data_IF_968042342583
#
_entry.id   IF_968042342583
#
_cell.length_a   1.000
_cell.length_b   1.000
_cell.length_c   1.000
_cell.angle_alpha   90.00
_cell.angle_beta   90.00
_cell.angle_gamma   90.00
#
_symmetry.space_group_name_H-M   'P 1'
#
loop_
_entity.id
_entity.type
_entity.pdbx_description
1 polymer ?
#
# COMPACT_ATOMS: atom_id res chain seq x y z
N UNK A 1 -26.08 12.79 -26.69
CA UNK A 1 -26.56 12.25 -25.46
C UNK A 1 -25.67 10.76 -25.22
N UNK A 2 -24.43 11.06 -24.11
CA UNK A 2 -23.58 9.80 -23.84
C UNK A 2 -24.14 8.57 -23.66
N UNK A 3 -23.75 7.32 -24.36
CA UNK A 3 -24.48 6.09 -23.70
C UNK A 3 -24.34 5.94 -22.10
N UNK A 4 -24.76 5.19 -21.65
CA UNK A 4 -25.09 4.54 -20.14
C UNK A 4 -23.64 4.40 -20.27
N UNK A 5 -23.03 3.51 -20.89
CA UNK A 5 -22.04 2.45 -21.36
C UNK A 5 -20.76 3.50 -20.67
N UNK A 6 -20.55 4.92 -21.49
CA UNK A 6 -19.97 5.70 -22.15
C UNK A 6 -19.71 6.91 -20.55
N UNK A 7 -21.07 6.84 -19.49
CA UNK A 7 -21.00 7.24 -18.10
C UNK A 7 -20.41 6.20 -17.34
N UNK A 8 -20.41 4.83 -17.24
CA UNK A 8 -19.78 3.99 -16.34
C UNK A 8 -18.31 3.99 -16.62
N UNK A 9 -17.63 4.00 -17.94
CA UNK A 9 -16.07 4.43 -18.31
C UNK A 9 -16.04 5.80 -17.52
N UNK A 10 -16.58 7.07 -17.46
CA UNK A 10 -16.22 8.10 -17.02
C UNK A 10 -16.33 8.18 -15.49
N UNK A 11 -16.98 7.04 -15.01
CA UNK A 11 -17.20 7.24 -13.35
C UNK A 11 -15.96 6.37 -12.89
N UNK A 12 -15.03 5.42 -13.60
CA UNK A 12 -14.19 4.74 -13.05
C UNK A 12 -12.95 5.56 -12.71
N UNK A 13 -12.87 6.07 -11.73
CA UNK A 13 -11.67 6.61 -11.06
C UNK A 13 -10.30 6.50 -10.32
N UNK A 14 -9.35 7.18 -9.91
CA UNK A 14 -8.68 6.45 -9.35
C UNK A 14 -7.51 5.49 -10.09
N UNK A 15 -6.45 4.92 -10.28
CA UNK A 15 -5.28 4.41 -11.07
C UNK A 15 -5.65 3.07 -11.02
N UNK A 16 -6.55 2.40 -10.11
CA UNK A 16 -7.28 1.13 -10.53
C UNK A 16 -7.78 0.79 -11.58
N UNK A 17 -8.81 1.45 -11.91
CA UNK A 17 -9.90 1.61 -12.35
C UNK A 17 -9.72 2.43 -13.56
N UNK A 18 -9.25 3.54 -13.68
CA UNK A 18 -9.55 4.58 -14.74
C UNK A 18 -8.42 3.64 -16.09
N UNK A 19 -8.66 4.16 -16.69
CA UNK A 19 -8.45 4.19 -18.57
C UNK A 19 -8.02 5.48 -19.64
N UNK A 20 -7.25 4.90 -20.11
CA UNK A 20 -6.66 6.13 -21.45
C UNK A 20 -6.12 7.23 -21.00
N UNK A 21 -5.92 8.04 -21.51
CA UNK A 21 -5.28 9.75 -20.99
C UNK A 21 -5.43 9.62 -19.35
N UNK A 22 -6.76 9.39 -18.63
CA UNK A 22 -6.64 9.56 -17.57
C UNK A 22 -5.80 8.75 -16.70
N UNK A 23 -5.88 7.50 -17.07
CA UNK A 23 -5.08 6.62 -16.21
C UNK A 23 -3.14 6.58 -16.48
N UNK A 24 -3.08 7.29 -17.59
CA UNK A 24 -1.74 8.21 -17.96
C UNK A 24 -1.51 9.31 -16.92
N UNK A 25 -2.18 9.96 -16.45
CA UNK A 25 -2.09 11.48 -15.49
C UNK A 25 -2.10 10.61 -14.21
N UNK A 26 -2.68 10.04 -14.16
CA UNK A 26 -3.36 9.22 -12.54
C UNK A 26 -1.78 8.38 -12.11
N UNK A 27 -0.99 8.49 -12.85
CA UNK A 27 0.26 6.92 -12.63
C UNK A 27 1.13 8.06 -12.58
N UNK A 28 1.29 8.88 -13.21
CA UNK A 28 2.78 9.79 -13.39
C UNK A 28 2.24 10.74 -12.14
N UNK A 29 1.48 11.51 -11.71
CA UNK A 29 1.00 11.72 -10.60
C UNK A 29 1.29 11.18 -9.12
N UNK A 30 0.71 9.93 -9.03
CA UNK A 30 0.65 9.25 -7.78
C UNK A 30 2.55 8.59 -7.75
N UNK A 31 2.72 8.47 -8.94
CA UNK A 31 4.76 7.72 -8.93
C UNK A 31 5.34 8.91 -8.38
N UNK A 32 4.91 10.29 -9.01
CA UNK A 32 5.93 11.70 -8.31
C UNK A 32 5.81 11.66 -6.84
N UNK A 33 4.70 11.39 -6.31
CA UNK A 33 4.21 11.40 -5.36
C UNK A 33 4.64 10.39 -4.16
N UNK A 34 4.25 9.38 -4.34
CA UNK A 34 5.33 8.31 -3.93
C UNK A 34 6.64 8.49 -3.41
N UNK A 35 7.69 8.72 -4.41
CA UNK A 35 8.88 9.15 -4.64
C UNK A 35 9.31 10.46 -3.11
N UNK A 36 8.46 11.31 -3.62
CA UNK A 36 8.60 12.53 -2.75
C UNK A 36 8.22 12.01 -1.51
N UNK A 37 7.12 11.41 -1.33
CA UNK A 37 7.01 10.85 0.22
C UNK A 37 8.12 9.69 0.88
N UNK A 38 9.25 9.64 -0.01
CA UNK A 38 10.02 8.40 0.29
C UNK A 38 10.27 6.94 -0.44
N UNK A 39 9.18 6.38 -1.40
CA UNK A 39 9.26 5.43 -1.95
C UNK A 39 10.42 5.51 -2.73
N UNK A 40 11.61 4.20 -2.12
CA UNK A 40 12.90 3.98 -3.19
C UNK A 40 13.42 4.98 -2.69
N UNK A 41 13.42 5.30 -1.03
CA UNK A 41 14.42 6.00 -0.29
C UNK A 41 14.88 5.06 1.39
N UNK A 42 15.62 5.30 1.76
CA UNK A 42 16.39 4.64 3.29
C UNK A 42 15.13 4.69 4.08
N UNK A 43 13.90 5.64 4.37
CA UNK A 43 13.29 5.69 5.39
C UNK A 43 12.39 5.31 4.72
N UNK A 44 11.99 4.32 4.01
CA UNK A 44 10.30 3.31 3.71
C UNK A 44 11.61 1.94 4.05
N UNK A 45 12.58 1.63 3.67
CA UNK A 45 13.49 0.66 4.06
C UNK A 45 13.53 0.10 5.95
N UNK A 46 13.45 1.23 6.20
CA UNK A 46 13.85 1.26 8.19
C UNK A 46 11.88 1.18 8.27
N UNK A 47 11.23 1.46 7.80
CA UNK A 47 9.60 0.81 8.28
C UNK A 47 9.49 -0.59 7.65
N UNK A 48 10.25 -0.98 6.86
CA UNK A 48 9.84 -2.08 6.09
C UNK A 48 10.25 -3.10 7.40
N UNK A 49 11.61 -2.84 7.44
CA UNK A 49 12.88 -3.94 8.35
C UNK A 49 12.15 -3.76 9.85
N UNK A 50 11.35 -3.00 10.52
CA UNK A 50 10.57 -2.73 11.77
C UNK A 50 9.28 -3.31 11.90
N UNK A 51 8.36 -3.41 10.93
CA UNK A 51 7.06 -4.36 10.75
C UNK A 51 7.67 -6.29 10.29
N UNK A 52 8.83 -6.33 9.86
CA UNK A 52 9.45 -7.42 9.75
C UNK A 52 10.08 -8.00 10.78
N UNK A 53 10.42 -7.38 11.41
CA UNK A 53 11.18 -7.74 12.71
C UNK A 53 10.14 -7.77 13.79
N UNK A 54 8.87 -7.26 14.13
CA UNK A 54 7.64 -7.51 14.52
C UNK A 54 7.36 -8.57 13.95
N UNK A 55 7.70 -9.13 12.77
CA UNK A 55 6.14 -9.82 12.51
C UNK A 55 7.36 -11.51 13.03
N UNK A 56 8.32 -11.25 12.94
CA UNK A 56 9.82 -12.36 12.70
C UNK A 56 9.68 -12.68 14.29
N UNK A 57 9.28 -12.37 15.58
CA UNK A 57 8.89 -12.57 17.04
C UNK A 57 7.82 -12.88 17.19
N UNK A 58 6.60 -12.46 16.42
CA UNK A 58 5.40 -13.13 16.03
C UNK A 58 5.57 -14.69 15.91
N UNK A 59 6.17 -14.83 14.76
CA UNK A 59 6.22 -16.02 14.07
C UNK A 59 6.81 -16.86 14.89
N UNK A 60 8.09 -16.99 15.54
CA UNK A 60 9.13 -17.54 16.87
C UNK A 60 8.04 -18.05 17.70
N UNK A 61 6.83 -17.73 18.04
CA UNK A 61 6.08 -18.22 18.64
C UNK A 61 4.70 -19.08 18.43
N UNK A 62 4.91 -19.21 17.13
CA UNK A 62 3.87 -19.96 16.03
C UNK A 62 4.16 -21.63 16.38
N UNK A 63 3.52 -22.30 16.34
CA UNK A 63 3.64 -24.09 15.96
C UNK A 63 4.52 -24.33 14.82
N UNK A 64 5.27 -25.24 15.03
CA UNK A 64 6.09 -25.76 13.88
C UNK A 64 5.48 -26.42 12.59
N UNK A 65 3.97 -26.53 12.95
CA UNK A 65 2.88 -27.44 11.78
C UNK A 65 2.41 -26.09 10.82
N UNK A 66 1.95 -26.48 9.92
CA UNK A 66 1.32 -25.66 8.63
C UNK A 66 0.71 -25.16 9.41
N UNK A 67 0.07 -23.47 9.16
CA UNK A 67 -0.83 -22.85 9.31
C UNK A 67 -1.06 -22.03 8.39
N UNK A 68 -2.59 -21.36 8.44
CA UNK A 68 -2.55 -20.03 7.79
C UNK A 68 -1.63 -19.10 8.06
N UNK A 69 -1.50 -18.18 7.22
CA UNK A 69 -0.81 -17.27 7.25
C UNK A 69 -1.32 -16.28 8.37
N UNK A 70 -0.74 -15.85 9.00
CA UNK A 70 -1.34 -14.77 10.16
C UNK A 70 -1.69 -13.60 9.53
N UNK A 71 -3.06 -12.68 10.03
CA UNK A 71 -3.39 -11.56 9.41
C UNK A 71 -2.37 -10.19 10.28
N UNK A 72 -1.58 -10.78 10.86
CA UNK A 72 -0.27 -9.75 10.66
C UNK A 72 0.41 -9.28 9.88
N UNK A 73 0.71 -10.22 8.74
CA UNK A 73 0.94 -9.79 7.70
C UNK A 73 0.62 -8.57 6.92
N UNK A 74 -1.13 -8.90 6.65
CA UNK A 74 -1.46 -7.69 6.52
C UNK A 74 -1.43 -6.36 7.04
N UNK A 75 -1.64 -6.78 8.40
CA UNK A 75 -1.56 -5.68 9.36
C UNK A 75 -0.25 -4.56 8.90
N UNK A 76 1.01 -5.46 8.92
CA UNK A 76 2.52 -4.97 8.58
C UNK A 76 2.35 -4.00 7.11
N UNK A 77 1.83 -4.78 6.08
CA UNK A 77 1.42 -3.97 4.73
C UNK A 77 0.57 -2.82 5.13
N UNK A 78 -0.46 -2.98 5.50
CA UNK A 78 -1.28 -2.13 5.95
C UNK A 78 -0.61 -0.41 6.69
N UNK A 79 0.47 -0.93 7.72
CA UNK A 79 1.10 0.13 8.68
C UNK A 79 2.34 0.83 7.54
N UNK A 80 3.10 0.01 6.79
CA UNK A 80 4.36 0.63 5.71
C UNK A 80 3.31 1.50 5.06
N UNK A 81 2.09 1.45 4.20
CA UNK A 81 1.20 1.91 3.19
C UNK A 81 0.73 3.29 3.93
N UNK A 82 0.03 3.42 5.59
CA UNK A 82 0.09 4.34 6.05
C UNK A 82 1.01 5.13 6.53
N UNK A 83 1.97 4.77 7.10
CA UNK A 83 3.46 5.55 7.11
C UNK A 83 3.89 6.34 6.11
N UNK A 84 4.01 5.54 4.75
CA UNK A 84 3.94 6.48 3.87
C UNK A 84 3.45 7.16 3.37
N UNK A 85 1.99 7.22 3.32
CA UNK A 85 0.90 7.71 2.73
C UNK A 85 0.74 9.30 3.78
N UNK A 86 0.35 9.10 5.37
CA UNK A 86 0.40 9.77 5.88
C UNK A 86 1.31 10.96 6.39
N UNK A 87 2.81 10.20 6.45
CA UNK A 87 3.50 10.66 7.51
C UNK A 87 3.51 10.64 8.98
N UNK A 88 2.73 9.76 9.40
CA UNK A 88 2.71 9.90 10.58
C UNK A 88 2.82 8.10 11.34
N UNK A 89 3.79 8.63 12.28
CA UNK A 89 4.24 7.61 12.83
C UNK A 89 3.12 6.68 14.13
N UNK A 90 2.47 5.88 13.48
CA UNK A 90 1.34 5.43 15.14
C UNK A 90 2.76 4.25 15.75
N UNK A 91 2.89 5.10 16.84
CA UNK A 91 3.38 4.30 17.81
C UNK A 91 1.98 3.32 18.93
N UNK A 92 1.78 2.56 18.53
CA UNK A 92 1.14 1.53 18.79
C UNK A 92 0.66 0.00 18.14
N UNK A 93 2.52 -0.51 18.40
CA UNK A 93 2.81 -1.85 18.80
C UNK A 93 3.09 -1.87 19.90
#
# INVERSE_FOLDING_TARGET
>A
MLTNEEILLHKLNGIVFSNGTHWVHNRRFLLRHLRDLGMGKSKIEGLILREVEDLVEEFKGLTKEPSALPISINIAALNIIWQLVSNFTNSVS
#
